data_IF_309669315537
#
_entry.id   IF_309669315537
#
_cell.length_a   1.000
_cell.length_b   1.000
_cell.length_c   1.000
_cell.angle_alpha   90.00
_cell.angle_beta   90.00
_cell.angle_gamma   90.00
#
_symmetry.space_group_name_H-M   'P 1'
#
loop_
_entity.id
_entity.type
_entity.pdbx_description
1 polymer ?
#
# COMPACT_ATOMS: atom_id res chain seq x y z
N UNK A 1 -58.52 9.83 -123.17
CA UNK A 1 -58.82 10.09 -121.77
C UNK A 1 -59.07 8.78 -120.17
N UNK A 2 -58.78 7.79 -120.90
CA UNK A 2 -58.24 6.72 -119.95
C UNK A 2 -56.61 6.36 -119.99
N UNK A 3 -56.02 6.82 -120.68
CA UNK A 3 -54.41 6.15 -120.09
C UNK A 3 -53.74 7.09 -119.64
N UNK A 4 -54.27 8.81 -119.57
CA UNK A 4 -53.85 9.40 -118.49
C UNK A 4 -54.32 8.95 -117.06
N UNK A 5 -55.30 8.61 -116.94
CA UNK A 5 -55.87 8.14 -115.71
C UNK A 5 -55.36 7.35 -114.90
N UNK A 6 -54.82 6.30 -115.81
CA UNK A 6 -54.14 5.03 -115.54
C UNK A 6 -52.68 5.28 -115.55
N UNK A 7 -52.20 6.30 -115.92
CA UNK A 7 -51.02 6.88 -115.51
C UNK A 7 -50.40 7.38 -113.91
N UNK A 8 -51.76 8.12 -113.63
CA UNK A 8 -51.93 8.81 -112.89
C UNK A 8 -52.36 8.04 -111.61
N UNK A 9 -52.81 6.93 -111.69
CA UNK A 9 -53.45 5.94 -110.67
C UNK A 9 -51.67 5.34 -110.36
N UNK A 10 -51.02 4.58 -111.49
CA UNK A 10 -49.65 3.98 -111.24
C UNK A 10 -48.39 5.06 -110.34
N UNK A 11 -48.86 6.23 -110.86
CA UNK A 11 -48.32 7.59 -110.08
C UNK A 11 -48.46 7.55 -108.75
N UNK A 12 -49.62 7.29 -108.68
CA UNK A 12 -50.44 7.33 -106.95
C UNK A 12 -49.66 5.96 -106.06
N UNK A 13 -49.93 5.12 -107.08
CA UNK A 13 -49.63 3.62 -106.18
C UNK A 13 -48.08 3.86 -106.28
N UNK A 14 -47.12 3.96 -106.84
CA UNK A 14 -45.71 4.47 -106.55
C UNK A 14 -45.18 5.41 -105.57
N UNK A 15 -46.21 6.36 -105.42
CA UNK A 15 -45.94 7.54 -104.22
C UNK A 15 -46.28 7.05 -102.89
N UNK A 16 -47.46 6.23 -102.84
CA UNK A 16 -48.21 5.55 -101.33
C UNK A 16 -46.90 4.25 -101.01
N UNK A 17 -46.42 3.23 -102.40
CA UNK A 17 -45.59 2.57 -101.77
C UNK A 17 -43.93 3.50 -101.51
N UNK A 18 -43.86 4.63 -101.99
CA UNK A 18 -42.54 5.07 -101.43
C UNK A 18 -42.87 5.42 -100.45
N UNK A 19 -43.73 6.33 -100.00
CA UNK A 19 -44.20 6.98 -98.85
C UNK A 19 -44.22 5.71 -97.16
N UNK A 20 -44.71 4.36 -97.80
CA UNK A 20 -45.15 3.46 -97.15
C UNK A 20 -43.41 3.01 -96.48
N UNK A 21 -42.68 2.63 -97.53
CA UNK A 21 -41.34 2.16 -97.45
C UNK A 21 -40.48 3.77 -97.03
N UNK A 22 -40.66 4.57 -97.03
CA UNK A 22 -40.50 5.67 -96.32
C UNK A 22 -40.32 5.39 -94.61
N UNK A 23 -41.94 5.20 -94.79
CA UNK A 23 -42.28 5.19 -93.26
C UNK A 23 -41.85 3.90 -91.86
N UNK A 24 -41.84 2.93 -93.14
CA UNK A 24 -40.98 1.44 -92.72
C UNK A 24 -39.71 1.58 -91.87
N UNK A 25 -39.09 2.14 -93.14
CA UNK A 25 -37.24 2.48 -93.16
C UNK A 25 -37.60 3.81 -91.61
N UNK A 26 -38.39 4.84 -91.22
CA UNK A 26 -38.32 5.36 -90.19
C UNK A 26 -38.70 4.76 -89.09
N UNK A 27 -39.55 3.57 -88.95
CA UNK A 27 -40.16 2.83 -88.34
C UNK A 27 -38.88 2.13 -87.54
N UNK A 28 -38.22 1.34 -88.45
CA UNK A 28 -37.16 0.52 -88.35
C UNK A 28 -35.61 1.41 -87.18
N UNK A 29 -35.65 2.55 -87.64
CA UNK A 29 -34.63 3.52 -87.02
C UNK A 29 -34.92 3.71 -85.50
N UNK A 30 -36.42 4.25 -85.68
CA UNK A 30 -36.96 4.75 -84.31
C UNK A 30 -36.58 3.46 -83.47
N UNK A 31 -37.17 1.73 -84.12
CA UNK A 31 -37.04 0.67 -83.62
C UNK A 31 -35.96 0.43 -82.93
N UNK A 32 -34.84 0.28 -83.72
CA UNK A 32 -32.89 0.31 -82.92
C UNK A 32 -32.89 1.72 -82.25
N UNK A 33 -33.39 1.91 -81.93
CA UNK A 33 -33.17 3.42 -81.21
C UNK A 33 -33.10 2.89 -79.81
N UNK A 34 -34.64 2.61 -79.49
CA UNK A 34 -35.64 2.26 -79.01
C UNK A 34 -34.84 0.55 -77.99
N UNK A 35 -34.31 0.02 -78.63
CA UNK A 35 -33.49 -1.18 -78.72
C UNK A 35 -32.35 -1.20 -78.05
N UNK A 36 -31.01 -0.19 -78.39
CA UNK A 36 -29.78 0.40 -77.76
C UNK A 36 -30.06 1.22 -76.44
N UNK A 37 -31.44 1.78 -76.48
CA UNK A 37 -31.79 2.08 -75.12
C UNK A 37 -32.05 1.18 -73.64
N UNK A 38 -33.01 0.72 -74.42
CA UNK A 38 -32.98 -0.89 -73.40
C UNK A 38 -31.74 -1.56 -73.46
N UNK A 39 -31.07 -1.48 -74.25
CA UNK A 39 -29.53 -2.12 -74.04
C UNK A 39 -29.10 -1.47 -73.31
N UNK A 40 -28.70 -0.18 -72.64
CA UNK A 40 -27.74 0.60 -72.20
C UNK A 40 -28.96 0.48 -70.90
N UNK A 41 -30.29 0.97 -70.75
CA UNK A 41 -30.74 0.63 -69.30
C UNK A 41 -30.57 -0.95 -68.81
N UNK A 42 -30.78 -1.88 -69.27
CA UNK A 42 -30.47 -3.27 -68.97
C UNK A 42 -28.87 -2.95 -68.47
N UNK A 43 -27.89 -2.49 -69.13
CA UNK A 43 -26.06 -2.81 -69.08
C UNK A 43 -26.25 -1.81 -67.42
N UNK A 44 -27.14 -0.48 -67.32
CA UNK A 44 -26.86 0.09 -66.38
C UNK A 44 -27.84 -0.32 -64.86
N UNK A 45 -28.83 -1.24 -64.82
CA UNK A 45 -29.15 -2.11 -64.35
C UNK A 45 -28.37 -2.97 -63.51
N UNK A 46 -27.55 -3.81 -64.72
CA UNK A 46 -27.17 -4.63 -64.02
C UNK A 46 -25.37 -4.36 -63.29
N UNK A 47 -25.02 -3.19 -63.59
CA UNK A 47 -23.93 -2.68 -63.26
C UNK A 47 -24.48 -2.10 -61.43
N UNK A 48 -25.40 -1.56 -61.69
CA UNK A 48 -26.33 -1.28 -60.20
C UNK A 48 -26.68 -1.77 -59.27
N UNK A 49 -26.99 -3.57 -59.89
CA UNK A 49 -27.19 -4.36 -59.16
C UNK A 49 -26.20 -5.21 -58.60
N UNK A 50 -24.82 -4.86 -59.61
CA UNK A 50 -23.39 -5.77 -58.96
C UNK A 50 -23.23 -4.71 -58.02
N UNK A 51 -23.02 -2.91 -58.32
CA UNK A 51 -22.63 -2.25 -56.94
C UNK A 51 -23.39 -2.66 -55.71
N UNK A 52 -24.73 -2.85 -55.54
CA UNK A 52 -25.32 -3.31 -54.46
C UNK A 52 -25.18 -4.36 -53.61
N UNK A 53 -24.64 -5.48 -54.50
CA UNK A 53 -24.20 -6.82 -53.93
C UNK A 53 -22.74 -6.30 -53.49
N UNK A 54 -22.19 -5.97 -53.77
CA UNK A 54 -20.58 -5.14 -53.18
C UNK A 54 -20.67 -4.76 -52.18
N UNK A 55 -21.78 -3.45 -51.72
CA UNK A 55 -22.10 -2.75 -50.77
C UNK A 55 -22.34 -3.62 -49.72
N UNK A 56 -23.59 -4.47 -50.12
CA UNK A 56 -23.73 -5.20 -49.38
C UNK A 56 -23.25 -6.15 -48.19
N UNK A 57 -22.03 -6.30 -49.05
CA UNK A 57 -21.18 -7.77 -48.69
C UNK A 57 -20.62 -6.72 -47.91
N UNK A 58 -19.70 -5.88 -48.42
CA UNK A 58 -18.79 -4.76 -47.28
C UNK A 58 -19.49 -4.51 -45.76
N UNK A 59 -20.83 -4.34 -46.12
CA UNK A 59 -21.73 -4.05 -44.74
C UNK A 59 -21.77 -4.96 -44.09
N UNK A 60 -21.72 -5.82 -44.46
CA UNK A 60 -22.18 -7.08 -43.70
C UNK A 60 -20.72 -7.54 -42.89
N UNK A 61 -19.81 -7.49 -43.90
CA UNK A 61 -18.28 -7.82 -43.20
C UNK A 61 -18.13 -6.34 -41.81
N UNK A 62 -18.43 -4.64 -42.24
CA UNK A 62 -18.24 -3.88 -41.29
C UNK A 62 -19.11 -4.26 -40.50
N UNK A 63 -20.05 -4.88 -40.65
CA UNK A 63 -20.93 -5.14 -39.04
C UNK A 63 -20.74 -6.50 -38.19
N UNK A 64 -19.73 -7.26 -39.34
CA UNK A 64 -19.34 -8.40 -38.39
C UNK A 64 -18.37 -8.02 -37.46
N UNK A 65 -16.94 -6.97 -38.11
CA UNK A 65 -16.03 -6.51 -37.59
C UNK A 65 -16.09 -5.57 -36.17
N UNK A 66 -17.95 -4.68 -36.14
CA UNK A 66 -18.09 -4.22 -35.25
C UNK A 66 -18.49 -5.03 -34.19
N UNK A 67 -19.07 -6.06 -34.59
CA UNK A 67 -19.53 -7.09 -33.06
C UNK A 67 -18.10 -7.87 -32.65
N UNK A 68 -17.18 -8.00 -33.43
CA UNK A 68 -16.41 -8.76 -32.68
C UNK A 68 -15.22 -7.75 -32.12
N UNK A 69 -15.41 -6.26 -32.46
CA UNK A 69 -14.90 -4.85 -31.90
C UNK A 69 -15.79 -5.10 -30.24
N UNK A 70 -16.81 -5.27 -30.02
CA UNK A 70 -17.65 -4.83 -29.12
C UNK A 70 -17.37 -6.13 -28.61
N UNK A 71 -17.19 -6.94 -28.50
CA UNK A 71 -16.76 -8.13 -27.57
C UNK A 71 -15.57 -8.24 -27.39
N UNK A 72 -14.58 -7.91 -28.19
CA UNK A 72 -13.27 -7.72 -27.67
C UNK A 72 -12.92 -6.40 -26.47
N UNK A 73 -14.00 -5.20 -26.57
CA UNK A 73 -14.03 -4.25 -25.70
C UNK A 73 -14.39 -4.49 -24.02
N UNK A 74 -15.87 -5.47 -24.70
CA UNK A 74 -16.39 -6.12 -23.43
C UNK A 74 -15.12 -6.97 -22.41
N UNK A 75 -14.79 -7.78 -23.13
CA UNK A 75 -14.01 -8.55 -22.14
C UNK A 75 -12.75 -8.14 -21.56
N UNK A 76 -11.95 -7.04 -22.68
CA UNK A 76 -11.02 -6.54 -21.88
C UNK A 76 -11.34 -5.26 -20.80
N UNK A 77 -12.95 -4.94 -20.66
CA UNK A 77 -13.50 -4.12 -19.83
C UNK A 77 -13.90 -4.97 -18.20
N UNK A 78 -13.77 -5.96 -18.22
CA UNK A 78 -13.74 -6.93 -18.09
C UNK A 78 -12.62 -7.02 -17.00
N UNK A 79 -11.64 -7.43 -17.81
CA UNK A 79 -9.96 -7.73 -17.19
C UNK A 79 -9.56 -6.12 -16.27
N UNK A 80 -10.16 -5.49 -16.76
CA UNK A 80 -10.02 -4.34 -16.50
C UNK A 80 -10.49 -3.70 -15.22
N UNK A 81 -11.56 -4.36 -15.04
CA UNK A 81 -12.64 -4.22 -13.67
C UNK A 81 -11.48 -5.31 -12.83
N UNK A 82 -11.42 -6.74 -12.97
CA UNK A 82 -10.87 -7.54 -12.01
C UNK A 82 -9.26 -6.90 -11.75
N UNK A 83 -8.58 -6.39 -12.81
CA UNK A 83 -7.21 -5.24 -12.37
C UNK A 83 -7.13 -4.62 -11.41
N UNK A 84 -8.45 -4.01 -11.72
CA UNK A 84 -8.69 -2.77 -10.55
C UNK A 84 -9.08 -3.51 -9.03
N UNK A 85 -9.46 -4.14 -8.92
CA UNK A 85 -10.08 -4.82 -7.49
C UNK A 85 -8.78 -5.79 -7.27
N UNK A 86 -8.13 -6.35 -7.76
CA UNK A 86 -6.98 -6.75 -7.50
C UNK A 86 -5.96 -5.64 -6.82
N UNK A 87 -5.61 -4.53 -7.40
CA UNK A 87 -4.95 -3.36 -6.97
C UNK A 87 -5.36 -2.60 -6.12
N UNK A 88 -6.88 -2.64 -5.85
CA UNK A 88 -7.28 -2.46 -4.82
C UNK A 88 -6.91 -3.08 -3.41
N UNK A 89 -7.57 -4.58 -3.59
CA UNK A 89 -6.66 -5.41 -2.54
C UNK A 89 -5.35 -4.84 -1.64
N UNK A 90 -4.50 -5.43 -2.87
CA UNK A 90 -2.90 -5.20 -2.79
C UNK A 90 -3.13 -3.73 -2.36
N UNK A 91 -3.64 -2.69 -2.35
CA UNK A 91 -3.46 -1.33 -2.09
C UNK A 91 -3.91 -1.57 -0.66
N UNK A 92 -4.71 -2.18 0.09
CA UNK A 92 -5.50 -2.59 1.63
C UNK A 92 -4.59 -2.96 2.15
N UNK A 93 -4.06 -3.95 1.38
CA UNK A 93 -2.72 -5.04 2.22
C UNK A 93 -1.76 -4.29 2.46
N UNK A 94 -1.35 -3.39 1.41
CA UNK A 94 -0.16 -2.54 2.10
C UNK A 94 -0.38 -1.37 2.77
N UNK A 95 -1.38 -0.97 3.16
CA UNK A 95 -1.78 0.12 3.97
C UNK A 95 -1.97 -1.16 5.60
N UNK A 96 -2.52 -2.18 5.34
CA UNK A 96 -2.65 -3.31 6.84
C UNK A 96 -0.71 -2.79 7.24
N UNK A 97 -0.57 -3.38 6.31
CA UNK A 97 1.64 -4.07 6.49
C UNK A 97 2.11 -2.70 7.23
N UNK A 98 1.41 -1.77 6.23
CA UNK A 98 2.53 -0.22 6.97
C UNK A 98 2.24 0.13 8.04
N UNK A 99 0.86 -0.20 8.45
CA UNK A 99 0.29 0.21 9.91
C UNK A 99 1.24 -0.84 11.13
N UNK A 100 1.21 -2.30 10.67
CA UNK A 100 1.55 -3.21 11.44
C UNK A 100 3.50 -2.84 11.67
N UNK A 101 4.04 -2.39 10.70
CA UNK A 101 5.52 -1.99 10.47
C UNK A 101 5.48 -0.99 11.72
N UNK A 102 4.95 0.51 11.66
CA UNK A 102 5.06 1.39 12.47
C UNK A 102 4.46 0.85 14.02
N UNK A 103 3.89 -0.06 14.09
CA UNK A 103 3.26 -0.63 15.27
C UNK A 103 4.22 -1.41 16.08
N UNK A 104 5.16 -2.11 15.03
CA UNK A 104 6.32 -2.93 15.15
C UNK A 104 7.46 -2.21 16.10
N UNK A 105 7.85 -0.74 15.02
CA UNK A 105 8.71 0.21 15.10
C UNK A 105 8.85 0.95 16.85
N UNK A 106 7.56 1.15 16.75
CA UNK A 106 7.30 1.49 17.97
C UNK A 106 7.73 0.63 19.42
N UNK A 107 6.73 -0.62 19.02
CA UNK A 107 7.49 -1.06 19.85
C UNK A 107 9.11 -1.69 20.32
N UNK A 108 9.52 -1.93 19.23
CA UNK A 108 10.88 -1.89 19.31
C UNK A 108 11.74 -0.73 20.01
N UNK A 109 11.18 0.20 19.50
CA UNK A 109 11.98 1.74 20.71
C UNK A 109 11.30 1.90 21.71
N UNK A 110 9.97 1.16 22.00
CA UNK A 110 10.04 1.47 23.97
C UNK A 110 10.86 -0.14 24.26
N UNK A 111 11.11 -1.23 23.37
CA UNK A 111 12.09 -1.93 24.43
C UNK A 111 13.43 -1.90 24.94
N UNK A 112 13.93 -0.89 23.67
CA UNK A 112 15.23 -0.13 23.89
C UNK A 112 15.33 0.69 24.78
N UNK A 113 13.87 1.39 24.87
CA UNK A 113 13.99 2.13 26.45
C UNK A 113 14.35 1.54 27.37
N UNK A 114 13.36 0.51 27.60
CA UNK A 114 13.41 -0.10 28.83
C UNK A 114 14.84 -1.08 29.22
N UNK A 115 15.97 -1.55 27.95
CA UNK A 115 16.95 -1.93 27.92
C UNK A 115 17.64 -0.92 28.39
N UNK A 116 18.02 -0.03 28.21
CA UNK A 116 18.74 1.13 28.46
C UNK A 116 18.28 1.47 30.02
N UNK A 117 16.99 1.51 30.42
CA UNK A 117 16.43 1.68 31.74
C UNK A 117 17.21 0.79 32.56
N UNK A 118 17.11 -0.70 32.20
CA UNK A 118 17.57 -1.75 33.23
C UNK A 118 19.57 -1.94 33.03
N UNK A 119 19.65 -1.61 32.00
CA UNK A 119 21.27 -1.52 32.70
C UNK A 119 21.54 -0.32 33.21
N UNK A 120 21.04 0.58 33.26
CA UNK A 120 21.47 1.73 34.27
C UNK A 120 21.27 1.29 36.03
N UNK A 121 20.20 0.85 35.92
CA UNK A 121 19.94 -0.06 37.04
C UNK A 121 20.72 -0.87 37.73
N UNK A 122 21.53 -1.77 36.25
CA UNK A 122 22.25 -2.54 36.59
C UNK A 122 23.40 -2.17 37.51
N UNK A 123 24.16 -1.27 36.84
CA UNK A 123 25.45 -0.94 36.93
C UNK A 123 25.01 -0.26 38.75
N UNK A 124 23.79 1.12 38.54
CA UNK A 124 23.66 1.16 40.28
C UNK A 124 23.70 0.42 41.08
N UNK A 125 22.96 -0.93 40.77
CA UNK A 125 23.31 -1.90 42.13
C UNK A 125 24.30 -2.66 41.98
N UNK A 126 25.45 -2.49 40.69
CA UNK A 126 26.94 -3.00 41.46
C UNK A 126 27.95 -2.20 41.97
N UNK A 127 27.71 -1.02 41.48
CA UNK A 127 28.08 0.45 42.24
C UNK A 127 28.19 0.06 43.86
N UNK A 128 26.81 -0.22 44.42
CA UNK A 128 26.42 -0.61 45.59
C UNK A 128 26.66 -1.62 46.47
N UNK A 129 26.74 -2.88 45.10
CA UNK A 129 27.64 -4.04 45.76
C UNK A 129 28.84 -3.96 45.90
N UNK A 130 29.49 -3.95 45.41
CA UNK A 130 31.23 -3.54 45.10
C UNK A 130 31.59 -2.39 45.60
N UNK A 131 31.56 -1.43 46.15
CA UNK A 131 31.92 -0.22 46.35
C UNK A 131 31.11 -0.13 47.79
N UNK A 132 30.18 0.01 47.77
CA UNK A 132 29.56 0.65 48.98
C UNK A 132 29.30 -0.53 49.82
N UNK A 133 28.70 -1.51 49.96
CA UNK A 133 28.54 -2.50 51.13
C UNK A 133 29.87 -2.79 51.27
N UNK A 134 31.21 -3.29 50.21
CA UNK A 134 32.16 -3.53 51.72
C UNK A 134 32.98 -2.07 51.76
N UNK A 135 32.66 -1.36 51.61
CA UNK A 135 33.27 0.44 52.03
C UNK A 135 32.97 0.26 53.57
N UNK A 136 31.44 0.29 53.83
CA UNK A 136 30.30 0.40 55.25
C UNK A 136 31.02 -1.02 55.83
N UNK A 137 30.76 -2.13 55.40
CA UNK A 137 31.47 -3.28 55.96
C UNK A 137 33.26 -2.94 56.75
N UNK A 138 33.95 -2.47 56.17
CA UNK A 138 35.05 -2.11 56.20
C UNK A 138 35.19 -1.05 57.25
N UNK A 139 34.60 0.01 57.06
CA UNK A 139 34.64 1.11 57.95
C UNK A 139 33.94 0.66 59.26
N UNK A 140 32.56 -0.13 59.65
CA UNK A 140 32.05 -0.77 60.56
C UNK A 140 33.35 -1.93 61.37
N UNK A 141 33.52 -2.57 60.47
CA UNK A 141 35.31 -3.42 61.34
C UNK A 141 35.88 -2.56 61.35
N UNK A 142 36.60 -1.84 60.95
CA UNK A 142 37.38 -0.95 61.42
C UNK A 142 36.77 -0.02 62.72
N UNK A 143 35.94 0.87 63.19
CA UNK A 143 35.45 0.88 64.27
C UNK A 143 35.53 -0.37 65.63
N UNK A 144 34.80 -1.03 65.27
CA UNK A 144 35.07 -2.23 66.01
C UNK A 144 36.62 -2.90 66.71
N UNK A 145 37.36 -3.01 65.22
CA UNK A 145 38.95 -3.40 65.59
C UNK A 145 39.52 -2.25 66.88
N UNK A 146 39.25 -0.83 66.09
CA UNK A 146 40.27 0.45 67.05
C UNK A 146 39.49 0.51 67.88
N UNK A 147 37.94 0.31 68.76
CA UNK A 147 36.98 0.43 70.25
C UNK A 147 37.06 -0.62 70.59
N UNK A 148 37.01 -2.00 69.94
CA UNK A 148 36.67 -3.41 70.22
C UNK A 148 34.81 -2.97 70.89
N UNK A 149 34.21 -2.19 71.13
CA UNK A 149 32.85 -1.78 71.56
C UNK A 149 31.87 -2.57 70.07
N UNK A 150 31.16 -3.27 71.06
CA UNK A 150 29.53 -4.03 70.10
C UNK A 150 28.77 -3.30 70.60
N UNK A 151 27.64 -2.50 69.90
CA UNK A 151 26.66 -1.61 70.09
C UNK A 151 25.27 -2.30 69.77
N UNK A 152 24.83 -2.39 71.08
CA UNK A 152 23.50 -2.64 71.14
C UNK A 152 22.32 -2.05 70.73
N UNK A 153 21.78 -2.44 69.22
CA UNK A 153 21.24 -1.49 68.81
C UNK A 153 19.36 -1.42 69.03
N UNK A 154 18.75 -2.70 69.93
CA UNK A 154 17.82 -2.48 70.43
C UNK A 154 17.18 -1.65 71.87
N UNK A 155 18.04 -0.94 72.01
CA UNK A 155 18.17 0.26 73.28
C UNK A 155 16.93 1.43 72.75
N UNK A 156 17.08 1.97 73.59
CA UNK A 156 15.46 3.65 73.38
C UNK A 156 16.42 4.46 72.85
N UNK A 157 16.06 5.35 71.86
CA UNK A 157 16.96 6.46 70.93
C UNK A 157 16.84 7.38 71.71
N UNK A 158 18.66 7.68 72.51
CA UNK A 158 18.92 8.99 73.29
C UNK A 158 20.16 7.63 74.14
N UNK A 159 19.76 6.28 73.83
CA UNK A 159 20.86 5.72 75.00
C UNK A 159 22.12 4.89 74.16
N UNK A 160 23.39 5.32 74.86
CA UNK A 160 24.38 4.62 73.98
C UNK A 160 24.84 3.31 74.97
N UNK A 161 24.17 2.04 74.61
CA UNK A 161 24.87 0.91 75.08
C UNK A 161 25.10 -0.19 74.42
N UNK A 162 26.56 -0.91 74.94
CA UNK A 162 26.95 -1.80 74.36
C UNK A 162 28.29 -2.66 75.75
N UNK A 163 29.05 -3.33 74.73
CA UNK A 163 29.56 -4.17 75.54
C UNK A 163 31.09 -3.94 75.00
N UNK A 164 32.21 -3.46 75.69
CA UNK A 164 33.58 -3.59 75.37
C UNK A 164 34.29 -4.62 75.59
N UNK A 165 34.75 -4.76 74.38
CA UNK A 165 35.98 -6.40 74.62
C UNK A 165 37.36 -5.78 74.70
N UNK A 166 38.12 -6.00 75.65
CA UNK A 166 39.02 -5.77 76.28
C UNK A 166 39.90 -6.96 76.62
N UNK A 167 40.92 -6.40 76.63
CA UNK A 167 42.36 -7.50 76.74
C UNK A 167 41.41 -8.84 78.43
N UNK A 168 41.14 -8.61 78.83
CA UNK A 168 40.63 -8.94 80.29
C UNK A 168 39.11 -9.38 80.40
N UNK A 169 38.70 -8.50 80.89
CA UNK A 169 37.12 -8.62 81.09
C UNK A 169 35.92 -8.08 80.22
N UNK A 170 35.14 -8.20 79.88
CA UNK A 170 33.60 -7.72 79.02
C UNK A 170 33.23 -6.82 80.01
N UNK A 171 33.55 -5.33 79.61
CA UNK A 171 32.38 -4.07 80.21
C UNK A 171 31.23 -3.71 79.66
N UNK A 172 30.41 -3.83 80.60
CA UNK A 172 28.80 -3.39 79.96
C UNK A 172 29.11 -1.65 79.87
N UNK A 173 28.75 -1.08 78.59
CA UNK A 173 28.87 0.65 78.55
C UNK A 173 26.74 0.84 78.32
N UNK A 174 26.74 1.68 79.16
CA UNK A 174 25.51 2.31 79.75
C UNK A 174 25.15 3.95 80.21
N UNK A 175 25.04 4.42 78.99
CA UNK A 175 24.77 6.12 79.22
C UNK A 175 23.68 6.34 78.51
N UNK A 176 23.42 7.78 79.30
CA UNK A 176 22.11 8.21 78.59
C UNK A 176 22.45 9.35 78.11
N UNK A 177 22.24 9.92 76.71
CA UNK A 177 23.06 10.97 75.88
C UNK A 177 22.16 12.20 76.19
N UNK A 178 20.81 12.12 76.62
CA UNK A 178 20.24 13.29 76.91
C UNK A 178 20.99 14.02 78.01
N UNK A 179 21.02 13.34 78.97
CA UNK A 179 21.79 13.65 80.30
C UNK A 179 23.12 14.02 80.32
N UNK A 180 23.85 13.64 79.45
CA UNK A 180 25.11 13.53 79.70
C UNK A 180 25.85 14.58 78.00
N UNK A 181 27.18 15.15 78.12
CA UNK A 181 27.31 15.89 77.21
C UNK A 181 28.09 14.88 75.89
N UNK A 182 28.19 15.39 74.75
CA UNK A 182 28.79 14.27 73.64
C UNK A 182 30.66 14.34 73.89
N UNK A 183 31.04 15.80 74.50
CA UNK A 183 32.54 15.44 74.84
C UNK A 183 32.52 14.36 75.48
N UNK A 184 31.75 14.89 77.02
CA UNK A 184 31.95 13.50 78.12
C UNK A 184 31.38 12.09 76.96
N UNK A 185 30.94 12.17 76.90
CA UNK A 185 30.76 10.64 76.20
C UNK A 185 31.91 9.87 75.76
N UNK A 186 32.24 10.91 74.43
CA UNK A 186 33.65 10.29 73.65
C UNK A 186 34.55 10.41 74.63
N UNK A 187 34.90 11.21 75.44
CA UNK A 187 36.11 11.16 76.47
C UNK A 187 36.04 9.41 77.19
N UNK A 188 35.08 9.37 77.22
CA UNK A 188 34.83 8.36 78.28
C UNK A 188 34.77 6.83 77.49
N UNK A 189 34.51 7.11 76.58
CA UNK A 189 34.86 5.71 75.68
C UNK A 189 36.06 5.75 74.65
N UNK A 190 36.73 6.49 74.50
CA UNK A 190 38.07 6.31 74.20
C UNK A 190 38.96 6.06 75.21
N UNK A 191 38.66 6.45 76.92
CA UNK A 191 39.80 6.08 77.74
C UNK A 191 39.35 4.74 78.27
N UNK A 192 38.24 3.78 77.58
CA UNK A 192 38.14 2.33 77.61
C UNK A 192 39.14 1.65 76.40
N UNK A 193 39.59 2.23 76.34
CA UNK A 193 41.00 1.73 74.36
C UNK A 193 42.05 1.91 75.08
N UNK A 194 42.42 0.45 75.31
CA UNK A 194 44.04 0.33 75.87
C UNK A 194 44.65 1.25 74.61
N UNK A 195 45.87 1.95 75.32
CA UNK A 195 46.78 3.04 74.63
C UNK A 195 48.18 2.52 74.43
N UNK A 196 48.62 0.99 75.77
CA UNK A 196 49.89 0.45 75.17
C UNK A 196 50.08 0.03 74.23
N UNK A 197 51.47 0.11 73.61
CA UNK A 197 51.83 -0.21 72.15
C UNK A 197 52.65 -1.30 72.06
#
# INVERSE_FOLDING_TARGET
MAAFRDMEEVSQGLLSLLGANRAEAQQRRLLGRHEQVVERLLETQDLAEQRLREILATEEEVAQCLLDAKAQAHQRGVELQQLKAELQKAGEENTHLKASLLQLTTELEELKEVEAGLERQEREVDEDTTVTIPSAVYVAQLYHRVSKIEWDYECEPGMVKGIHHGPSIAQPIHLDSTQLSKKFISDYLWNLVDTDW
#
